data_IF_862628697444
#
_entry.id   IF_862628697444
#
_cell.length_a   1.000
_cell.length_b   1.000
_cell.length_c   1.000
_cell.angle_alpha   90.00
_cell.angle_beta   90.00
_cell.angle_gamma   90.00
#
_symmetry.space_group_name_H-M   'P 1'
#
loop_
_entity.id
_entity.type
_entity.pdbx_description
1 polymer ?
#
# COMPACT_ATOMS: atom_id res chain seq x y z
N UNK A 1 53.75 -38.15 1.88
CA UNK A 1 53.37 -36.90 2.67
C UNK A 1 52.73 -35.51 1.46
N UNK A 2 51.53 -35.74 1.28
CA UNK A 2 51.42 -35.02 -0.45
C UNK A 2 49.74 -34.38 0.71
N UNK A 3 49.96 -32.95 0.72
CA UNK A 3 49.36 -32.07 0.75
C UNK A 3 48.26 -31.31 0.48
N UNK A 4 46.61 -31.80 0.45
CA UNK A 4 45.69 -31.75 -0.11
C UNK A 4 45.54 -29.91 0.07
N UNK A 5 45.24 -29.15 -0.84
CA UNK A 5 44.46 -27.85 -0.55
C UNK A 5 43.51 -28.04 -0.41
N UNK A 6 42.87 -27.73 1.03
CA UNK A 6 41.06 -26.95 1.02
C UNK A 6 41.24 -25.69 0.38
N UNK A 7 40.60 -25.87 -0.83
CA UNK A 7 39.87 -24.87 -1.26
C UNK A 7 38.88 -23.90 -0.56
N UNK A 8 39.05 -22.52 -0.14
CA UNK A 8 37.90 -22.62 0.46
C UNK A 8 37.17 -21.89 0.16
N UNK A 9 35.59 -21.83 -0.15
CA UNK A 9 34.42 -21.63 -1.24
C UNK A 9 34.07 -20.29 -0.31
N UNK A 10 34.04 -19.22 -0.81
CA UNK A 10 33.76 -18.35 -0.27
C UNK A 10 32.32 -18.27 -1.16
N UNK A 11 31.16 -18.26 0.26
CA UNK A 11 29.59 -18.07 -0.41
C UNK A 11 29.12 -17.07 -0.41
N UNK A 12 29.30 -15.61 -1.20
CA UNK A 12 28.78 -14.55 -1.31
C UNK A 12 27.01 -14.73 -1.17
N UNK A 13 26.74 -14.36 -0.29
CA UNK A 13 25.34 -14.11 -0.05
C UNK A 13 24.89 -12.87 -0.52
N UNK A 14 24.80 -12.85 -1.60
CA UNK A 14 23.94 -11.66 -2.56
C UNK A 14 22.44 -10.99 -1.61
N UNK A 15 22.55 -10.04 -1.33
CA UNK A 15 21.31 -9.67 -0.79
C UNK A 15 20.57 -9.53 -1.13
N UNK A 16 19.56 -10.65 -1.29
CA UNK A 16 17.68 -10.80 -1.75
C UNK A 16 17.01 -9.61 -1.50
N UNK A 17 17.36 -8.13 -2.47
CA UNK A 17 16.28 -7.12 -2.19
C UNK A 17 14.90 -7.74 -2.54
N UNK A 18 14.20 -7.55 -1.83
CA UNK A 18 12.87 -7.85 -2.55
C UNK A 18 12.32 -7.24 -3.71
N UNK A 19 11.94 -7.99 -4.86
CA UNK A 19 11.51 -7.24 -5.80
C UNK A 19 10.45 -6.10 -5.63
N UNK A 20 10.43 -5.29 -6.27
CA UNK A 20 9.63 -4.17 -5.80
C UNK A 20 8.47 -4.64 -7.18
N UNK A 21 7.18 -4.17 -6.51
CA UNK A 21 6.00 -4.88 -7.15
C UNK A 21 5.67 -4.76 -8.97
N UNK A 22 5.21 -5.98 -9.19
CA UNK A 22 5.81 -6.44 -10.77
C UNK A 22 4.57 -5.40 -11.45
N UNK A 23 4.73 -5.02 -12.64
CA UNK A 23 3.83 -4.01 -13.35
C UNK A 23 2.60 -5.18 -13.31
N UNK A 24 2.31 -6.05 -14.19
CA UNK A 24 1.03 -6.45 -13.43
C UNK A 24 0.49 -6.78 -12.11
N UNK A 25 0.62 -6.44 -11.15
CA UNK A 25 0.42 -6.45 -9.91
C UNK A 25 -0.04 -5.03 -9.93
N UNK A 26 0.97 -3.66 -10.09
CA UNK A 26 0.54 -2.43 -10.16
C UNK A 26 -0.95 -2.32 -11.06
N UNK A 27 -0.45 -2.92 -12.54
CA UNK A 27 -2.04 -2.63 -13.46
C UNK A 27 -3.42 -3.03 -12.57
N UNK A 28 -2.75 -4.61 -11.72
CA UNK A 28 -4.67 -4.94 -11.25
C UNK A 28 -4.65 -4.18 -10.41
N UNK A 29 -3.83 -3.80 -9.08
CA UNK A 29 -4.42 -2.56 -8.30
C UNK A 29 -5.11 -1.42 -8.72
N UNK A 30 -4.20 -0.76 -9.70
CA UNK A 30 -5.43 0.53 -10.51
C UNK A 30 -6.57 0.26 -11.19
N UNK A 31 -6.47 -1.10 -11.51
CA UNK A 31 -7.40 -1.28 -12.28
C UNK A 31 -9.15 -1.65 -11.12
N UNK A 32 -8.45 -2.13 -9.84
CA UNK A 32 -9.35 -2.03 -8.51
C UNK A 32 -9.40 -1.09 -8.35
N UNK A 33 -8.58 -0.31 -7.76
CA UNK A 33 -9.06 1.31 -7.36
C UNK A 33 -10.21 1.87 -8.08
N UNK A 34 -9.86 2.45 -9.76
CA UNK A 34 -10.42 3.21 -10.28
C UNK A 34 -11.95 3.44 -10.10
N UNK A 35 -12.75 2.29 -10.29
CA UNK A 35 -14.05 2.06 -9.82
C UNK A 35 -14.15 2.52 -8.54
N UNK A 36 -13.52 1.57 -7.57
CA UNK A 36 -13.73 2.30 -6.18
C UNK A 36 -13.35 3.48 -5.56
N UNK A 37 -12.50 4.43 -6.03
CA UNK A 37 -12.11 5.90 -5.42
C UNK A 37 -13.40 6.91 -6.17
N UNK A 38 -14.17 6.59 -7.21
CA UNK A 38 -15.60 7.37 -7.52
C UNK A 38 -16.35 7.05 -7.13
N UNK A 39 -16.65 6.00 -6.26
CA UNK A 39 -17.87 5.59 -5.05
C UNK A 39 -17.27 5.95 -3.39
N UNK A 40 -15.63 5.88 -3.34
CA UNK A 40 -15.22 6.69 -2.03
C UNK A 40 -15.63 7.89 -2.21
N UNK A 41 -15.42 8.42 -2.84
CA UNK A 41 -15.66 10.07 -3.22
C UNK A 41 -16.90 10.66 -2.72
N UNK A 42 -18.28 9.67 -3.75
CA UNK A 42 -19.12 10.24 -3.66
C UNK A 42 -19.99 9.93 -2.24
N UNK A 43 -19.35 8.72 -1.59
CA UNK A 43 -20.19 8.71 -0.56
C UNK A 43 -19.58 9.29 0.78
N UNK A 44 -18.09 9.53 0.64
CA UNK A 44 -17.62 10.26 1.36
C UNK A 44 -16.98 8.99 3.00
N UNK A 45 -16.23 7.81 2.29
CA UNK A 45 -15.86 6.69 2.60
C UNK A 45 -15.00 6.08 2.38
N UNK A 46 -14.29 5.35 3.44
CA UNK A 46 -13.37 4.28 2.90
C UNK A 46 -14.04 3.03 2.05
N UNK A 47 -13.44 2.17 1.34
CA UNK A 47 -13.71 1.36 0.87
C UNK A 47 -12.23 0.47 0.86
N UNK A 48 -12.45 -1.05 1.51
CA UNK A 48 -11.09 -1.89 1.82
C UNK A 48 -11.10 -3.38 1.82
N UNK A 49 -10.32 -3.82 1.46
CA UNK A 49 -10.26 -5.38 1.85
C UNK A 49 -8.77 -6.26 1.52
N UNK A 50 -8.60 -7.30 1.55
CA UNK A 50 -7.12 -7.52 1.11
C UNK A 50 -6.81 -8.37 -0.16
N UNK A 51 -5.47 -8.44 -0.38
CA UNK A 51 -4.93 -9.41 -1.65
C UNK A 51 -4.27 -10.43 -0.84
N UNK A 52 -4.53 -11.69 -1.78
CA UNK A 52 -3.90 -12.46 -1.70
C UNK A 52 -2.96 -13.75 -2.65
N UNK A 53 -2.53 -14.82 -2.70
CA UNK A 53 -2.41 -15.55 -3.57
C UNK A 53 -2.93 -17.03 -3.85
N UNK A 54 -3.56 -17.41 -4.90
CA UNK A 54 -4.61 -18.52 -4.48
C UNK A 54 -3.36 -19.79 -4.64
N UNK A 55 -3.59 -20.62 -4.95
CA UNK A 55 -2.94 -22.53 -5.09
C UNK A 55 -2.07 -22.52 -6.36
N UNK A 56 -1.89 -21.09 -7.32
CA UNK A 56 -0.85 -21.21 -8.31
C UNK A 56 -0.02 -20.30 -8.21
N UNK A 57 -0.36 -19.34 -7.12
CA UNK A 57 0.73 -18.20 -6.97
C UNK A 57 -0.26 -17.11 -7.98
N UNK A 58 -1.50 -16.96 -7.89
CA UNK A 58 -1.52 -15.68 -8.79
C UNK A 58 -2.77 -15.12 -7.56
N UNK A 59 -2.33 -13.63 -8.32
CA UNK A 59 -2.91 -12.77 -6.99
C UNK A 59 -4.44 -12.43 -7.12
N UNK A 60 -5.08 -12.76 -6.14
CA UNK A 60 -6.57 -12.91 -5.65
C UNK A 60 -6.93 -11.34 -5.30
N UNK A 61 -7.97 -10.20 -5.83
CA UNK A 61 -8.05 -9.39 -5.14
C UNK A 61 -9.58 -9.65 -4.63
N UNK A 62 -9.71 -9.20 -3.41
CA UNK A 62 -10.85 -9.68 -2.14
C UNK A 62 -11.87 -8.58 -1.92
N UNK A 63 -13.12 -9.06 -2.38
CA UNK A 63 -14.04 -7.95 -2.22
C UNK A 63 -13.98 -6.72 -1.42
N UNK A 64 -14.32 -5.56 -1.96
CA UNK A 64 -14.13 -4.31 -0.86
C UNK A 64 -15.35 -4.26 -0.35
N UNK A 65 -15.17 -3.92 0.81
CA UNK A 65 -16.47 -3.59 1.92
C UNK A 65 -16.35 -1.71 2.34
N UNK A 66 -17.35 -1.57 2.16
CA UNK A 66 -17.46 -0.06 2.73
C UNK A 66 -17.29 -0.30 4.07
N UNK A 67 -16.46 0.81 4.51
CA UNK A 67 -15.90 1.31 5.75
C UNK A 67 -16.68 2.65 6.18
N UNK A 68 -16.14 3.44 7.28
CA UNK A 68 -16.52 4.89 7.18
C UNK A 68 -15.99 5.42 6.81
N UNK A 69 -15.88 7.02 7.80
CA UNK A 69 -14.62 7.98 7.10
C UNK A 69 -13.29 8.40 6.76
N UNK A 70 -12.87 7.01 8.06
CA UNK A 70 -11.46 6.97 8.35
C UNK A 70 -11.27 5.85 8.88
N UNK A 71 -12.07 4.70 8.97
CA UNK A 71 -11.51 3.43 9.37
C UNK A 71 -11.95 2.30 8.38
N UNK A 72 -11.78 1.47 8.02
CA UNK A 72 -12.41 0.23 7.19
C UNK A 72 -11.74 -1.40 8.36
N UNK A 73 -12.74 -2.36 7.67
CA UNK A 73 -12.53 -3.68 8.54
C UNK A 73 -12.85 -4.28 7.08
N UNK A 74 -11.34 -5.03 6.73
CA UNK A 74 -11.43 -6.03 5.36
C UNK A 74 -12.05 -7.18 5.74
N UNK A 75 -11.96 -7.99 4.87
CA UNK A 75 -12.15 -9.33 4.64
C UNK A 75 -10.97 -10.55 3.74
N UNK A 76 -10.72 -11.31 4.36
CA UNK A 76 -9.42 -12.17 3.16
C UNK A 76 -10.66 -12.87 2.28
N UNK A 77 -10.07 -12.86 0.97
CA UNK A 77 -10.37 -13.14 -0.31
C UNK A 77 -11.00 -14.90 -0.05
N UNK A 78 -11.91 -15.50 -0.26
CA UNK A 78 -12.28 -16.72 -0.58
C UNK A 78 -11.25 -17.68 -0.88
N UNK A 79 -10.64 -17.40 -1.79
CA UNK A 79 -9.98 -18.63 -2.91
C UNK A 79 -8.45 -18.18 -2.27
N UNK A 80 -7.69 -17.09 -1.50
CA UNK A 80 -6.95 -17.19 -1.25
C UNK A 80 -5.96 -18.10 -0.41
N UNK A 81 -4.94 -18.89 -0.32
CA UNK A 81 -4.17 -19.38 0.54
C UNK A 81 -2.60 -18.68 1.31
N UNK A 82 -2.34 -17.31 0.56
CA UNK A 82 -1.81 -16.32 1.73
C UNK A 82 -2.27 -15.04 1.50
N UNK A 83 -2.63 -14.71 2.66
CA UNK A 83 -2.76 -13.02 2.35
C UNK A 83 -1.19 -12.32 2.09
N UNK A 84 -1.03 -11.43 1.56
CA UNK A 84 0.18 -10.69 1.09
C UNK A 84 -0.05 -9.08 1.35
N UNK A 85 -1.29 -8.44 0.72
CA UNK A 85 -1.40 -7.07 1.03
C UNK A 85 -3.15 -6.87 1.71
N UNK A 86 -2.83 -6.01 2.48
CA UNK A 86 -4.24 -4.80 2.74
C UNK A 86 -4.52 -3.93 1.57
N UNK A 87 -5.58 -3.70 1.65
CA UNK A 87 -5.95 -2.03 0.62
C UNK A 87 -6.62 -1.51 1.11
N UNK A 88 -6.53 -0.07 0.77
CA UNK A 88 -7.70 0.59 1.21
C UNK A 88 -7.74 2.22 0.10
N UNK A 89 -9.45 2.59 0.24
CA UNK A 89 -9.28 3.94 -0.26
C UNK A 89 -9.40 5.12 0.83
N UNK A 90 -9.02 5.94 0.84
CA UNK A 90 -9.00 7.37 1.66
C UNK A 90 -10.56 7.63 0.84
N UNK A 91 -11.39 8.36 2.14
CA UNK A 91 -12.73 9.15 1.39
C UNK A 91 -12.50 10.29 0.37
N UNK A 92 -13.77 10.83 0.34
CA UNK A 92 -13.96 11.99 -0.17
C UNK A 92 -12.74 13.19 0.10
N UNK A 93 -12.30 14.36 -0.80
CA UNK A 93 -11.60 15.38 -0.37
C UNK A 93 -12.26 16.15 0.87
N UNK A 94 -11.17 16.59 2.24
CA UNK A 94 -11.83 16.83 3.34
C UNK A 94 -10.62 17.74 3.57
N UNK A 95 -11.03 19.68 3.79
CA UNK A 95 -9.81 20.11 4.08
C UNK A 95 -9.14 20.31 5.36
N UNK A 96 -10.12 19.85 6.28
CA UNK A 96 -9.47 19.05 7.89
C UNK A 96 -8.66 17.75 7.89
N UNK A 97 -8.66 17.22 6.69
CA UNK A 97 -8.00 15.76 6.92
C UNK A 97 -6.73 15.88 6.13
N UNK A 98 -5.64 15.10 6.40
CA UNK A 98 -4.55 14.88 6.05
C UNK A 98 -4.52 13.69 5.11
N UNK A 99 -5.77 13.79 4.15
CA UNK A 99 -6.17 12.62 3.51
C UNK A 99 -5.48 11.79 1.81
N UNK A 100 -4.20 13.19 2.20
CA UNK A 100 -3.14 12.42 0.68
C UNK A 100 -1.98 11.91 1.08
N UNK A 101 -1.98 10.96 2.55
CA UNK A 101 -0.98 9.98 2.72
C UNK A 101 -1.53 8.88 3.56
N UNK A 102 -1.14 7.60 3.63
CA UNK A 102 -1.53 6.63 4.83
C UNK A 102 -1.08 7.23 6.39
N UNK A 103 -1.73 6.51 6.78
CA UNK A 103 -1.22 6.89 8.46
C UNK A 103 -0.09 5.95 9.10
N UNK A 104 -0.15 6.57 10.10
CA UNK A 104 0.70 5.72 11.37
C UNK A 104 0.04 4.37 11.03
N UNK A 105 -1.20 4.41 11.49
CA UNK A 105 -1.62 2.95 12.06
C UNK A 105 -1.84 1.98 10.50
N UNK A 106 -1.77 2.55 9.92
CA UNK A 106 -1.68 1.87 8.26
C UNK A 106 -0.47 1.02 8.05
N UNK A 107 0.56 1.94 8.44
CA UNK A 107 1.74 1.05 7.86
C UNK A 107 1.99 0.59 9.42
N UNK A 108 1.72 0.58 10.56
CA UNK A 108 2.27 -0.33 11.66
C UNK A 108 0.98 -1.29 11.75
N UNK A 109 -0.24 -1.03 11.38
CA UNK A 109 -0.86 -2.35 11.12
C UNK A 109 -0.50 -3.69 10.24
N UNK A 110 0.23 -3.48 8.97
CA UNK A 110 0.49 -4.01 7.91
C UNK A 110 1.58 -4.57 8.32
N UNK A 111 2.81 -4.05 8.96
CA UNK A 111 3.65 -4.19 9.67
C UNK A 111 3.62 -5.43 10.79
N UNK A 112 2.41 -5.31 11.41
CA UNK A 112 2.17 -5.85 12.80
C UNK A 112 1.39 -7.26 12.08
N UNK A 113 0.75 -7.37 11.51
CA UNK A 113 0.51 -8.32 10.19
C UNK A 113 1.06 -9.01 9.64
N UNK A 114 2.53 -8.51 8.65
CA UNK A 114 3.52 -9.08 8.19
C UNK A 114 2.83 -9.21 7.24
N UNK A 115 2.39 -8.45 6.72
CA UNK A 115 1.46 -7.96 5.06
C UNK A 115 2.41 -6.74 4.47
N UNK A 116 1.82 -6.56 2.44
CA UNK A 116 2.60 -4.95 2.40
C UNK A 116 0.89 -4.54 2.33
N UNK A 117 1.05 -3.14 1.78
CA UNK A 117 -0.75 -2.48 1.81
C UNK A 117 -0.21 -1.69 0.71
N UNK A 118 -1.95 -1.07 -0.03
CA UNK A 118 -2.06 -0.19 -0.89
C UNK A 118 -2.85 0.86 -0.66
N UNK A 119 -2.84 2.27 -0.78
CA UNK A 119 -3.53 3.21 -0.55
C UNK A 119 -3.73 3.80 -1.49
N UNK A 120 -5.10 4.35 -1.60
CA UNK A 120 -5.32 5.17 -2.76
C UNK A 120 -6.19 6.59 -2.02
N UNK A 121 -5.91 7.80 -2.45
CA UNK A 121 -6.35 9.61 -2.01
C UNK A 121 -6.73 9.87 -3.26
N UNK A 122 -7.91 10.94 -2.56
CA UNK A 122 -8.54 12.07 -3.62
C UNK A 122 -7.49 12.78 -4.24
N UNK A 123 -6.45 12.88 -4.33
CA UNK A 123 -5.54 13.54 -5.49
C UNK A 123 -5.18 12.68 -6.40
N UNK A 124 -5.71 11.29 -6.26
CA UNK A 124 -5.36 10.37 -7.12
C UNK A 124 -4.09 9.90 -7.06
N UNK A 125 -3.16 9.64 -5.75
CA UNK A 125 -1.94 8.94 -5.89
C UNK A 125 -2.71 7.78 -5.50
N UNK A 126 -1.37 6.67 -5.60
CA UNK A 126 -1.31 5.65 -5.42
C UNK A 126 -0.37 5.22 -4.52
N UNK A 127 -0.05 4.82 -2.77
CA UNK A 127 0.71 4.59 -2.22
C UNK A 127 0.90 2.82 -1.94
N UNK A 128 2.03 3.02 -1.79
CA UNK A 128 3.15 1.17 -1.34
C UNK A 128 3.28 1.40 0.35
N UNK A 129 2.65 0.25 0.74
CA UNK A 129 3.24 0.24 2.36
C UNK A 129 3.70 -0.93 2.05
N UNK A 130 5.66 -1.13 2.40
CA UNK A 130 6.32 -1.77 2.57
C UNK A 130 6.14 -2.51 4.05
N UNK A 131 5.72 -3.36 4.74
CA UNK A 131 5.37 -3.73 5.93
C UNK A 131 6.19 -4.08 6.37
N UNK A 132 7.38 -4.68 5.67
CA UNK A 132 8.48 -5.48 6.17
C UNK A 132 9.57 -4.71 6.78
N UNK A 133 9.62 -3.88 5.68
CA UNK A 133 10.33 -2.64 5.74
C UNK A 133 10.32 -1.33 6.28
N UNK A 134 9.10 -0.95 7.02
CA UNK A 134 8.22 0.19 7.68
C UNK A 134 8.50 1.03 7.01
N UNK A 135 7.90 0.81 6.04
CA UNK A 135 7.96 2.47 4.74
C UNK A 135 6.84 2.44 3.63
N UNK A 136 6.47 3.57 3.68
CA UNK A 136 5.74 4.55 2.99
C UNK A 136 5.98 4.73 1.21
N UNK A 137 5.98 4.69 -0.21
CA UNK A 137 6.32 5.23 -1.19
C UNK A 137 4.90 5.13 -2.00
N UNK A 138 5.14 6.88 -2.99
CA UNK A 138 4.50 6.72 -3.95
C UNK A 138 4.55 5.57 -5.07
N UNK A 139 3.61 4.49 -5.60
CA UNK A 139 3.88 4.02 -7.19
C UNK A 139 4.02 5.12 -7.50
N UNK A 140 2.76 5.73 -7.82
CA UNK A 140 2.41 7.23 -8.61
C UNK A 140 1.75 8.64 -8.04
N UNK A 141 2.67 9.69 -8.43
CA UNK A 141 1.54 10.88 -7.91
C UNK A 141 0.21 11.32 -8.34
N UNK A 142 0.05 12.66 -8.38
CA UNK A 142 -1.55 13.56 -8.30
C UNK A 142 -1.99 12.71 -10.02
N UNK A 143 -3.23 12.58 -10.11
CA UNK A 143 -3.88 12.52 -11.15
C UNK A 143 -3.63 10.67 -11.80
N UNK A 144 -2.67 10.32 -11.16
CA UNK A 144 -2.39 8.44 -11.71
C UNK A 144 -3.87 7.70 -11.54
N UNK A 145 -4.49 7.95 -11.06
CA UNK A 145 -5.90 7.37 -10.13
C UNK A 145 -7.06 8.48 -10.51
N UNK A 146 -8.22 7.82 -10.80
CA UNK A 146 -9.30 9.21 -10.47
C UNK A 146 -9.30 10.02 -9.48
N UNK A 147 -9.75 11.41 -9.77
CA UNK A 147 -9.36 12.34 -8.77
C UNK A 147 -10.75 12.69 -8.39
N UNK A 148 -10.66 13.06 -6.88
CA UNK A 148 -12.01 14.10 -6.75
C UNK A 148 -12.24 15.36 -7.23
N UNK A 149 -13.57 15.10 -7.41
CA UNK A 149 -13.53 16.77 -7.95
C UNK A 149 -13.53 17.85 -7.19
N UNK A 150 -13.74 17.61 -5.67
CA UNK A 150 -13.60 18.61 -4.86
C UNK A 150 -11.98 18.71 -4.86
N UNK A 151 -11.09 17.63 -5.27
CA UNK A 151 -9.82 18.07 -4.40
C UNK A 151 -8.93 19.46 -4.77
N UNK A 152 -8.53 19.66 -3.74
CA UNK A 152 -7.52 20.83 -4.15
C UNK A 152 -6.42 20.52 -3.66
N UNK A 153 -5.30 20.84 -4.28
CA UNK A 153 -3.91 20.41 -4.77
C UNK A 153 -3.22 21.30 -3.54
N UNK A 154 -2.30 20.87 -2.43
CA UNK A 154 -1.58 21.73 -1.76
C UNK A 154 -2.35 22.45 0.03
N UNK A 155 -3.13 21.65 -0.34
CA UNK A 155 -4.05 22.20 1.48
C UNK A 155 -2.91 21.51 2.56
N UNK A 156 -2.81 20.06 2.16
CA UNK A 156 -1.90 19.33 3.08
C UNK A 156 -0.45 19.61 2.48
N UNK A 157 0.27 20.52 2.26
CA UNK A 157 1.38 21.21 2.23
C UNK A 157 1.92 20.11 0.60
N UNK A 158 3.67 20.08 1.01
CA UNK A 158 4.23 19.44 0.46
C UNK A 158 4.11 18.02 0.64
N UNK A 159 4.00 17.20 -0.09
CA UNK A 159 3.52 15.88 0.35
C UNK A 159 4.69 14.86 -0.21
N UNK A 160 5.53 14.53 0.64
CA UNK A 160 6.92 13.23 0.47
C UNK A 160 6.79 12.33 -0.85
N UNK A 161 7.52 11.74 -1.54
CA UNK A 161 6.98 10.51 -2.38
C UNK A 161 7.74 9.12 -1.55
N UNK A 162 8.35 9.10 -0.72
CA UNK A 162 8.70 8.03 0.74
C UNK A 162 8.55 8.64 1.63
N UNK A 163 8.40 7.37 2.78
CA UNK A 163 8.71 8.07 4.51
C UNK A 163 8.78 6.37 4.97
N UNK A 164 10.07 6.65 5.97
CA UNK A 164 10.08 5.29 7.33
C UNK A 164 8.84 6.13 8.37
N UNK A 165 8.49 4.97 8.95
CA UNK A 165 7.79 4.49 10.20
C UNK A 165 7.95 5.64 11.04
N UNK A 166 8.97 6.05 11.68
CA UNK A 166 9.88 7.13 12.33
C UNK A 166 8.82 8.46 12.05
N UNK A 167 10.00 8.61 10.39
CA UNK A 167 9.61 9.72 9.39
C UNK A 167 8.24 9.85 9.70
N UNK A 168 6.96 9.19 9.25
CA UNK A 168 5.67 9.15 9.48
C UNK A 168 5.31 9.76 10.61
N UNK A 169 5.77 9.52 11.81
CA UNK A 169 4.77 9.22 13.16
C UNK A 169 5.72 10.74 13.44
N UNK A 170 6.85 11.42 13.03
CA UNK A 170 7.11 12.50 13.11
C UNK A 170 6.28 13.80 12.16
N UNK A 171 6.14 13.33 11.15
CA UNK A 171 5.16 14.11 10.11
C UNK A 171 3.67 14.40 11.19
N UNK A 172 2.95 13.33 11.65
CA UNK A 172 1.50 13.58 12.09
C UNK A 172 1.77 14.26 13.66
N UNK A 173 2.77 14.23 14.24
CA UNK A 173 3.11 14.66 15.83
C UNK A 173 3.68 15.93 15.37
N UNK A 174 3.91 16.86 14.25
CA UNK A 174 4.51 18.35 14.25
C UNK A 174 5.63 18.46 14.62
#
# INVERSE_FOLDING_TARGET
MTRIPFAAIALTILPMTAPAQSADEIAAVKQMFAPLLVQSYQAHREYCGMIGLDENDRMVIGKARRGDTDSCLPRDPENAVEIIASYHTHGGFDYDADAEMPSVDDLQSDMDEGVDGWVATPGGRLWFLDGQAGVIRQVCGLGCLPQDADFVEGVSGPIPERMTLDELIRWFEG
#
